data_IF_217315470269
#
_entry.id   IF_217315470269
#
_cell.length_a   1.000
_cell.length_b   1.000
_cell.length_c   1.000
_cell.angle_alpha   90.00
_cell.angle_beta   90.00
_cell.angle_gamma   90.00
#
_symmetry.space_group_name_H-M   'P 1'
#
loop_
_entity.id
_entity.type
_entity.pdbx_description
1 polymer ?
#
# COMPACT_ATOMS: atom_id res chain seq x y z
N UNK A 1 -2.20 -6.06 10.95
CA UNK A 1 -2.28 -6.74 9.14
C UNK A 1 -1.30 -7.66 10.19
N UNK A 2 -1.80 -9.40 9.88
CA UNK A 2 -1.11 -10.86 10.46
C UNK A 2 0.30 -10.24 9.23
N UNK A 3 1.15 -11.21 10.00
CA UNK A 3 2.78 -11.57 9.16
C UNK A 3 2.57 -11.91 7.70
N UNK A 4 1.73 -13.23 7.90
CA UNK A 4 1.14 -13.42 6.65
C UNK A 4 0.93 -13.19 5.42
N UNK A 5 0.31 -11.94 5.88
CA UNK A 5 -0.83 -10.92 4.81
C UNK A 5 0.47 -10.02 4.08
N UNK A 6 1.72 -9.75 5.33
CA UNK A 6 2.88 -8.64 5.13
C UNK A 6 3.16 -9.56 3.84
N UNK A 7 4.19 -10.87 4.06
CA UNK A 7 5.13 -11.21 3.43
C UNK A 7 4.12 -11.81 2.23
N UNK A 8 3.29 -11.99 1.91
CA UNK A 8 1.91 -11.88 0.93
C UNK A 8 2.05 -11.13 -0.03
N UNK A 9 2.07 -9.50 0.94
CA UNK A 9 2.24 -8.13 -0.03
C UNK A 9 3.43 -8.13 -0.65
N UNK A 10 4.65 -8.42 0.33
CA UNK A 10 6.26 -8.53 0.23
C UNK A 10 6.18 -8.92 -1.33
N UNK A 11 5.81 -10.35 -1.53
CA UNK A 11 5.73 -11.32 -2.76
C UNK A 11 5.20 -10.45 -3.65
N UNK A 12 4.17 -10.34 -3.95
CA UNK A 12 3.51 -9.36 -4.87
C UNK A 12 4.53 -8.36 -4.98
N UNK A 13 4.77 -7.62 -4.39
CA UNK A 13 5.72 -6.42 -5.03
C UNK A 13 7.04 -7.11 -5.78
N UNK A 14 7.68 -7.86 -5.07
CA UNK A 14 8.68 -8.51 -5.85
C UNK A 14 8.31 -9.32 -7.11
N UNK A 15 7.17 -9.54 -7.62
CA UNK A 15 7.37 -9.93 -8.41
C UNK A 15 6.64 -8.67 -9.34
N UNK A 16 5.82 -7.94 -9.26
CA UNK A 16 5.92 -6.69 -10.05
C UNK A 16 7.17 -5.78 -10.50
N UNK A 17 8.38 -5.94 -9.15
CA UNK A 17 9.14 -5.12 -9.42
C UNK A 17 10.38 -6.12 -10.48
N UNK A 18 10.13 -7.14 -10.41
CA UNK A 18 11.10 -8.27 -10.89
C UNK A 18 10.33 -7.65 -12.54
N UNK A 19 9.57 -7.91 -13.15
CA UNK A 19 8.33 -7.80 -13.92
C UNK A 19 9.07 -6.37 -14.90
N UNK A 20 8.98 -5.13 -13.97
CA UNK A 20 9.49 -3.66 -14.14
C UNK A 20 11.11 -3.56 -14.64
N UNK A 21 11.80 -4.48 -13.91
CA UNK A 21 13.45 -4.02 -13.45
C UNK A 21 14.15 -4.98 -14.61
N UNK A 22 13.13 -6.04 -14.69
CA UNK A 22 14.20 -7.40 -16.14
C UNK A 22 15.03 -7.85 -15.01
N UNK A 23 15.17 -8.04 -13.47
CA UNK A 23 16.34 -8.25 -13.13
C UNK A 23 15.83 -8.57 -11.58
N UNK A 24 15.86 -9.66 -10.49
CA UNK A 24 15.58 -9.50 -9.45
C UNK A 24 15.64 -8.82 -8.28
N UNK A 25 14.52 -8.09 -7.96
CA UNK A 25 15.25 -7.17 -6.58
C UNK A 25 15.44 -7.23 -5.80
N UNK A 26 15.96 -6.34 -4.97
CA UNK A 26 16.58 -7.05 -3.63
C UNK A 26 15.72 -6.49 -2.87
N UNK A 27 15.99 -6.81 -1.47
CA UNK A 27 15.46 -7.09 -0.14
C UNK A 27 14.53 -5.39 0.04
N UNK A 28 16.04 -4.54 0.46
CA UNK A 28 15.25 -2.75 0.39
C UNK A 28 14.90 -2.69 -0.35
N UNK A 29 14.52 -2.60 -1.95
CA UNK A 29 13.57 -2.34 -2.84
C UNK A 29 12.25 -2.77 -2.49
N UNK A 30 11.92 -3.90 -2.54
CA UNK A 30 10.76 -4.31 -1.95
C UNK A 30 9.68 -3.83 -1.04
N UNK A 31 11.20 -3.58 0.19
CA UNK A 31 10.75 -3.15 1.60
C UNK A 31 10.45 -1.61 1.58
N UNK A 32 10.91 -0.70 0.76
CA UNK A 32 11.13 1.17 0.29
C UNK A 32 9.83 1.28 -0.60
N UNK A 33 9.34 -0.25 -1.62
CA UNK A 33 7.92 -0.01 -2.05
C UNK A 33 6.91 -0.24 -1.16
N UNK A 34 7.01 -1.28 -0.44
CA UNK A 34 6.01 -1.77 0.40
C UNK A 34 5.31 -0.50 1.69
N UNK A 35 6.51 0.14 2.13
CA UNK A 35 6.17 1.26 3.16
C UNK A 35 5.73 2.81 2.30
N UNK A 36 6.06 2.91 0.67
CA UNK A 36 5.44 3.55 0.05
C UNK A 36 3.87 3.20 -0.25
N UNK A 37 3.68 2.33 -0.32
CA UNK A 37 2.39 1.98 -0.99
C UNK A 37 1.66 1.78 -0.05
N UNK A 38 1.78 1.34 1.51
CA UNK A 38 1.28 1.63 2.49
C UNK A 38 1.15 3.42 2.89
N UNK A 39 1.93 4.30 3.13
CA UNK A 39 1.90 5.60 3.22
C UNK A 39 1.22 6.45 1.93
N UNK A 40 0.89 5.75 0.82
CA UNK A 40 0.34 6.47 -0.52
C UNK A 40 -0.91 5.57 0.12
N UNK A 41 -1.66 5.01 0.64
CA UNK A 41 -2.68 4.37 0.81
C UNK A 41 -3.25 5.20 2.26
N UNK A 42 -2.71 5.03 3.30
CA UNK A 42 -2.70 5.88 4.30
C UNK A 42 -3.40 7.42 3.97
N UNK A 43 -2.48 8.06 3.49
CA UNK A 43 -2.12 9.72 3.21
C UNK A 43 -2.48 10.28 2.45
N UNK A 44 -2.46 9.46 1.18
CA UNK A 44 -2.76 10.17 -0.36
C UNK A 44 -3.96 9.79 -0.81
N UNK A 45 -3.92 8.41 -1.03
CA UNK A 45 -5.29 7.79 -1.66
C UNK A 45 -6.47 7.61 -0.66
N UNK A 46 -5.84 7.02 0.32
CA UNK A 46 -7.11 6.28 1.06
C UNK A 46 -7.57 7.29 1.92
N UNK A 47 -7.85 8.51 1.91
CA UNK A 47 -7.80 9.38 2.72
C UNK A 47 -9.43 9.83 1.51
N UNK A 48 -9.22 10.19 0.05
CA UNK A 48 -10.06 10.25 -0.39
C UNK A 48 -11.48 9.02 -0.21
N UNK A 49 -11.09 7.65 -0.11
CA UNK A 49 -11.83 6.51 0.17
C UNK A 49 -12.58 6.33 1.67
N UNK A 50 -11.84 6.93 2.52
CA UNK A 50 -12.19 7.35 4.13
C UNK A 50 -13.23 8.49 4.14
N UNK A 51 -13.14 9.18 2.82
CA UNK A 51 -13.96 10.78 3.29
C UNK A 51 -15.12 10.44 2.64
N UNK A 52 -15.14 9.55 1.40
CA UNK A 52 -16.41 8.87 0.91
C UNK A 52 -16.95 8.46 1.49
N UNK A 53 -16.54 7.13 2.60
CA UNK A 53 -16.85 6.37 3.60
C UNK A 53 -17.54 7.31 4.58
N UNK A 54 -16.74 8.25 5.07
CA UNK A 54 -17.39 9.27 6.23
C UNK A 54 -18.67 9.81 5.54
N UNK A 55 -18.83 10.37 4.17
CA UNK A 55 -19.91 11.12 4.08
C UNK A 55 -20.90 10.31 4.09
N UNK A 56 -20.73 9.30 3.37
CA UNK A 56 -22.08 8.36 3.42
C UNK A 56 -22.38 7.93 4.66
N UNK A 57 -21.97 7.82 5.44
CA UNK A 57 -22.09 7.51 6.93
C UNK A 57 -22.92 9.20 7.98
N UNK A 58 -22.92 9.69 7.33
CA UNK A 58 -23.23 11.12 8.13
C UNK A 58 -22.12 11.32 8.98
N UNK A 59 -21.37 11.26 8.92
CA UNK A 59 -19.97 11.78 9.82
C UNK A 59 -19.15 12.47 8.92
N UNK A 60 -19.31 13.94 10.02
CA UNK A 60 -17.92 14.74 9.03
C UNK A 60 -16.81 14.72 8.77
N UNK A 61 -16.27 14.85 7.89
CA UNK A 61 -15.08 14.41 7.40
C UNK A 61 -13.99 15.33 7.89
N UNK A 62 -13.71 14.96 9.64
CA UNK A 62 -12.69 15.56 10.01
C UNK A 62 -11.51 14.82 10.04
N UNK A 63 -10.06 15.67 9.43
CA UNK A 63 -8.69 14.99 9.19
C UNK A 63 -8.43 13.69 10.18
#
# INVERSE_FOLDING_TARGET
MTEQKKRLLKAKIAVALQNELGRVPKEEEIDNVFLLARVMYKAVLGLHFTRQEQKKRGQLAIF
#
